data_IF_377831899048
#
_entry.id   IF_377831899048
#
_cell.length_a   1.000
_cell.length_b   1.000
_cell.length_c   1.000
_cell.angle_alpha   90.00
_cell.angle_beta   90.00
_cell.angle_gamma   90.00
#
_symmetry.space_group_name_H-M   'P 1'
#
loop_
_entity.id
_entity.type
_entity.pdbx_description
1 polymer ?
#
# COMPACT_ATOMS: atom_id res chain seq x y z
N UNK A 1 9.78 19.93 32.38
CA UNK A 1 9.07 19.70 32.74
C UNK A 1 8.73 19.83 32.31
N UNK A 2 9.10 19.34 32.07
CA UNK A 2 8.76 19.44 31.85
C UNK A 2 8.92 19.67 31.26
N UNK A 3 9.07 19.14 31.01
CA UNK A 3 8.49 19.62 30.23
C UNK A 3 8.25 19.02 29.87
N UNK A 4 8.79 18.93 29.73
CA UNK A 4 8.66 19.15 29.28
C UNK A 4 8.43 19.16 28.41
N UNK A 5 8.22 18.88 29.28
CA UNK A 5 7.71 19.02 28.36
C UNK A 5 7.62 19.31 28.31
N UNK A 6 7.82 18.84 28.30
CA UNK A 6 6.89 19.33 27.99
C UNK A 6 6.32 18.83 27.64
N UNK A 7 6.87 18.16 27.48
CA UNK A 7 6.04 18.45 27.20
C UNK A 7 6.34 18.61 26.59
N UNK A 8 6.71 18.23 26.44
CA UNK A 8 6.00 18.05 26.38
C UNK A 8 5.65 18.11 25.71
N UNK A 9 6.17 17.64 25.18
CA UNK A 9 5.45 17.61 25.03
C UNK A 9 5.80 17.41 24.48
N UNK A 10 5.81 17.49 24.51
CA UNK A 10 5.62 17.49 24.31
C UNK A 10 5.22 16.93 23.79
N UNK A 11 5.96 16.51 23.62
CA UNK A 11 5.50 16.29 23.27
C UNK A 11 5.11 15.86 22.80
N UNK A 12 5.19 15.62 22.53
CA UNK A 12 5.20 15.46 22.42
C UNK A 12 5.13 15.58 21.87
N UNK A 13 5.36 15.18 21.51
CA UNK A 13 4.96 15.69 21.07
C UNK A 13 5.34 15.06 20.43
N UNK A 14 6.01 14.91 20.97
CA UNK A 14 5.89 14.26 20.36
C UNK A 14 6.01 13.70 20.38
N UNK A 15 6.46 13.45 20.62
CA UNK A 15 6.10 12.74 19.86
C UNK A 15 5.86 12.19 19.75
N UNK A 16 5.44 12.23 19.81
CA UNK A 16 4.43 11.74 18.53
C UNK A 16 5.31 11.52 17.77
N UNK A 17 5.45 11.45 17.54
CA UNK A 17 6.29 11.77 16.59
C UNK A 17 7.37 10.92 16.38
N UNK A 18 7.43 11.09 17.56
CA UNK A 18 7.96 9.96 17.39
C UNK A 18 7.41 8.83 17.31
N UNK A 19 6.74 8.85 17.55
CA UNK A 19 6.43 7.47 17.00
C UNK A 19 6.38 7.21 16.28
N UNK A 20 7.09 7.72 15.44
CA UNK A 20 6.61 8.07 14.02
C UNK A 20 6.60 6.66 13.61
N UNK A 21 5.94 6.78 13.22
CA UNK A 21 5.47 5.52 12.84
C UNK A 21 6.41 5.75 11.44
N UNK A 22 6.03 4.44 10.45
CA UNK A 22 6.60 4.55 9.45
C UNK A 22 6.27 5.66 8.69
N UNK A 23 7.28 6.38 7.81
CA UNK A 23 7.41 7.17 7.19
C UNK A 23 5.80 7.36 6.36
N UNK A 24 5.64 8.77 5.94
CA UNK A 24 3.92 8.50 5.34
C UNK A 24 3.06 7.94 5.88
N UNK A 25 2.77 7.71 6.86
CA UNK A 25 1.80 6.53 7.62
C UNK A 25 0.86 7.49 8.55
N UNK A 26 -0.33 8.03 8.17
CA UNK A 26 -1.31 8.87 9.24
C UNK A 26 -1.94 8.14 10.02
N UNK A 27 -2.33 8.76 11.09
CA UNK A 27 -3.24 8.41 12.09
C UNK A 27 -4.62 7.63 11.53
N UNK A 28 -5.08 8.07 10.23
CA UNK A 28 -5.92 7.89 9.64
C UNK A 28 -5.57 6.35 8.72
N UNK A 29 -4.83 6.48 8.22
CA UNK A 29 -4.14 5.20 7.92
C UNK A 29 -3.80 4.02 8.41
N UNK A 30 -3.14 4.29 9.79
CA UNK A 30 -3.21 3.24 10.61
C UNK A 30 -4.33 2.46 11.30
N UNK A 31 -5.25 3.51 11.61
CA UNK A 31 -6.49 2.84 12.04
C UNK A 31 -7.20 2.07 10.67
N UNK A 32 -6.82 3.03 9.31
CA UNK A 32 -7.64 1.58 8.05
C UNK A 32 -7.08 0.77 8.05
N UNK A 33 -5.82 0.32 8.11
CA UNK A 33 -4.93 -0.77 8.14
C UNK A 33 -5.42 -2.02 9.49
N UNK A 34 -5.23 -0.76 10.08
CA UNK A 34 -5.70 -1.74 11.81
C UNK A 34 -7.24 -2.47 11.57
N UNK A 35 -7.84 -1.68 10.49
CA UNK A 35 -9.03 -2.52 10.63
C UNK A 35 -9.52 -3.15 9.45
N UNK A 36 -8.51 -3.94 8.77
CA UNK A 36 -8.44 -4.84 7.48
C UNK A 36 -9.37 -6.03 7.93
N UNK A 37 -9.76 -6.26 7.57
CA UNK A 37 -10.61 -7.85 7.99
C UNK A 37 -9.04 -8.97 7.15
N UNK A 38 -9.34 -10.32 7.85
CA UNK A 38 -8.58 -11.41 6.85
C UNK A 38 -8.80 -11.36 5.73
N UNK A 39 -8.03 -11.70 4.98
CA UNK A 39 -8.00 -11.93 3.50
C UNK A 39 -8.13 -10.42 2.59
N UNK A 40 -8.09 -9.54 3.36
CA UNK A 40 -7.97 -8.01 2.84
C UNK A 40 -6.31 -7.13 3.06
N UNK A 41 -6.11 -6.43 2.20
CA UNK A 41 -5.29 -5.56 2.20
C UNK A 41 -5.75 -4.43 1.85
N UNK A 42 -4.31 -3.29 1.86
CA UNK A 42 -4.61 -1.82 1.39
C UNK A 42 -3.43 -1.61 0.41
N UNK A 43 -4.00 -0.58 -0.44
CA UNK A 43 -3.13 -0.04 -1.40
C UNK A 43 -2.93 1.61 -1.15
N UNK A 44 -1.85 1.91 -1.06
CA UNK A 44 -1.69 4.02 -0.68
C UNK A 44 -0.40 4.66 -1.75
N UNK A 45 -1.43 4.98 -2.32
CA UNK A 45 -0.39 6.29 -2.88
C UNK A 45 0.42 6.95 -2.15
N UNK A 46 1.93 6.92 -2.68
CA UNK A 46 2.89 7.53 -1.83
C UNK A 46 3.57 8.27 -2.65
N UNK A 47 3.42 8.49 -4.06
CA UNK A 47 3.97 8.94 -4.96
C UNK A 47 3.26 9.12 -6.20
N UNK A 48 3.35 10.44 -6.98
CA UNK A 48 2.49 10.37 -8.46
C UNK A 48 1.14 11.54 -7.70
N UNK A 49 0.27 11.39 -8.76
CA UNK A 49 -0.83 11.82 -8.73
C UNK A 49 -1.93 11.03 -7.93
N UNK A 50 -2.67 12.22 -7.03
CA UNK A 50 -3.07 11.57 -6.12
C UNK A 50 -2.99 10.90 -4.68
N UNK A 51 -1.32 11.70 -4.33
CA UNK A 51 -0.81 11.03 -3.19
C UNK A 51 -1.89 10.96 -2.34
N UNK A 52 -1.84 9.95 -1.48
CA UNK A 52 -3.11 9.46 -0.18
C UNK A 52 -3.75 8.42 -0.64
N UNK A 53 -4.28 8.33 -2.00
CA UNK A 53 -5.48 7.79 -1.94
C UNK A 53 -5.18 6.21 -1.39
N UNK A 54 -6.23 5.52 -1.35
CA UNK A 54 -6.35 4.29 -0.62
C UNK A 54 -7.05 3.38 -1.35
N UNK A 55 -6.84 2.29 -2.20
CA UNK A 55 -7.28 0.99 -2.53
C UNK A 55 -7.48 0.17 -1.69
N UNK A 56 -8.72 -0.53 -1.55
CA UNK A 56 -8.78 -1.64 -0.72
C UNK A 56 -9.14 -3.46 -1.78
N UNK A 57 -7.94 -4.02 -1.36
CA UNK A 57 -8.04 -5.11 -2.08
C UNK A 57 -8.70 -6.37 -1.25
N UNK A 58 -9.78 -6.53 -1.95
CA UNK A 58 -10.36 -7.82 -1.33
C UNK A 58 -11.66 -8.79 -2.10
N UNK A 59 -10.54 -8.85 -3.38
CA UNK A 59 -11.22 -9.62 -4.04
C UNK A 59 -10.19 -10.60 -4.38
N UNK A 60 -10.30 -11.71 -5.00
CA UNK A 60 -9.90 -12.56 -5.73
C UNK A 60 -8.45 -11.93 -6.86
N UNK A 61 -9.16 -10.97 -7.73
CA UNK A 61 -8.39 -10.30 -8.79
C UNK A 61 -8.70 -8.88 -9.04
N UNK A 62 -7.83 -7.70 -8.41
CA UNK A 62 -8.66 -6.24 -8.58
C UNK A 62 -7.24 -5.97 -9.89
N UNK A 63 -7.82 -4.99 -10.82
CA UNK A 63 -6.99 -4.56 -11.75
C UNK A 63 -7.07 -3.15 -11.70
N UNK A 64 -5.61 -3.19 -12.34
CA UNK A 64 -5.06 -1.58 -11.64
C UNK A 64 -4.43 -1.27 -13.43
N UNK A 65 -5.27 0.32 -13.63
CA UNK A 65 -4.57 0.50 -14.90
C UNK A 65 -5.28 1.93 -15.35
N UNK A 66 -5.14 2.48 -17.01
CA UNK A 66 -5.53 3.64 -16.79
C UNK A 66 -7.35 3.60 -17.78
N UNK A 67 -7.72 2.65 -17.46
CA UNK A 67 -8.98 2.13 -18.30
C UNK A 67 -10.20 2.23 -17.28
N UNK A 68 -10.79 2.96 -17.39
CA UNK A 68 -11.82 3.79 -16.61
C UNK A 68 -12.83 2.31 -15.79
N UNK A 69 -13.08 1.01 -16.24
CA UNK A 69 -12.95 0.07 -15.29
C UNK A 69 -11.82 -0.45 -14.36
N UNK A 70 -11.03 -0.15 -14.66
CA UNK A 70 -10.31 -0.68 -13.68
C UNK A 70 -10.84 -0.61 -12.14
N UNK A 71 -10.43 -1.02 -11.01
CA UNK A 71 -10.97 -1.07 -10.00
C UNK A 71 -9.95 -0.04 -9.37
N UNK A 72 -8.52 -0.18 -9.37
CA UNK A 72 -7.25 1.01 -9.53
C UNK A 72 -7.48 1.42 -10.73
N UNK A 73 -8.15 2.80 -10.88
CA UNK A 73 -8.11 3.32 -11.75
C UNK A 73 -6.70 4.59 -11.52
N UNK A 74 -6.22 4.63 -12.18
CA UNK A 74 -4.93 5.29 -12.20
C UNK A 74 -4.59 6.11 -13.67
N UNK A 75 -5.41 7.15 -13.80
CA UNK A 75 -5.56 8.40 -14.85
C UNK A 75 -4.09 9.18 -15.24
N UNK A 76 -3.28 7.95 -15.67
CA UNK A 76 -1.80 8.79 -15.98
C UNK A 76 -1.40 8.45 -17.26
N UNK A 77 -0.63 8.88 -18.45
CA UNK A 77 -0.07 8.39 -19.78
C UNK A 77 1.11 7.77 -19.65
N UNK A 78 1.43 7.52 -18.45
CA UNK A 78 2.79 6.34 -17.80
C UNK A 78 1.96 5.10 -17.61
N UNK A 79 0.61 5.12 -17.13
CA UNK A 79 0.27 4.14 -16.80
C UNK A 79 -0.33 3.23 -18.07
N UNK A 80 -0.25 1.89 -18.60
CA UNK A 80 -1.03 1.19 -19.80
C UNK A 80 -2.57 1.26 -19.10
N UNK A 81 -3.21 0.52 -19.99
CA UNK A 81 -5.30 0.65 -19.64
C UNK A 81 -4.93 -0.43 -19.49
N UNK A 82 -4.29 -1.59 -18.94
CA UNK A 82 -4.65 -2.86 -18.50
C UNK A 82 -3.03 -2.95 -18.21
N UNK A 83 -2.83 -2.53 -16.86
CA UNK A 83 -1.07 -2.39 -16.78
C UNK A 83 -0.98 -3.17 -15.33
N UNK A 84 -1.42 -3.74 -14.49
CA UNK A 84 -1.08 -4.56 -13.73
C UNK A 84 -2.29 -5.76 -12.74
N UNK A 85 -2.30 -6.63 -12.11
CA UNK A 85 -3.31 -6.98 -11.53
C UNK A 85 -3.09 -7.58 -9.97
N UNK A 86 -3.60 -7.48 -8.96
CA UNK A 86 -3.66 -8.02 -7.60
C UNK A 86 -4.00 -9.07 -7.29
N UNK A 87 -3.74 -10.02 -6.86
CA UNK A 87 -4.45 -11.46 -7.10
C UNK A 87 -4.04 -11.98 -5.81
N UNK A 88 -5.09 -12.62 -4.75
CA UNK A 88 -5.28 -12.87 -4.18
C UNK A 88 -5.24 -14.46 -3.95
N UNK A 89 -4.80 -14.74 -2.89
CA UNK A 89 -4.63 -16.53 -3.04
C UNK A 89 -4.56 -16.75 -1.35
N UNK A 90 -5.88 -16.97 -1.15
CA UNK A 90 -6.27 -16.91 0.66
C UNK A 90 -6.28 -15.98 1.15
N UNK A 91 -5.22 -15.58 2.06
CA UNK A 91 -4.80 -14.35 2.78
C UNK A 91 -3.21 -13.35 2.29
N UNK A 92 -2.76 -13.81 0.81
CA UNK A 92 -1.77 -13.37 0.42
C UNK A 92 -2.26 -12.92 -0.59
N UNK A 93 -1.42 -11.80 -1.09
CA UNK A 93 -1.51 -11.09 -2.48
C UNK A 93 -0.37 -11.10 -3.43
N UNK A 94 -0.03 -11.21 -5.18
CA UNK A 94 0.58 -11.07 -5.89
C UNK A 94 0.33 -10.11 -6.56
N UNK A 95 1.30 -9.40 -7.30
CA UNK A 95 1.29 -8.63 -7.91
C UNK A 95 2.15 -9.34 -9.43
N UNK A 96 1.16 -8.99 -10.64
CA UNK A 96 1.10 -9.63 -12.16
C UNK A 96 0.83 -8.43 -13.18
N UNK A 97 2.56 -7.97 -13.91
CA UNK A 97 2.33 -7.40 -14.65
C UNK A 97 1.44 -7.58 -15.69
N UNK A 98 0.75 -6.83 -16.55
CA UNK A 98 -0.31 -7.87 -17.85
C UNK A 98 0.38 -6.92 -19.40
N UNK A 99 1.32 -7.56 -19.26
CA UNK A 99 2.42 -6.77 -20.61
C UNK A 99 2.55 -5.18 -20.72
N UNK A 100 2.51 -4.41 -19.37
CA UNK A 100 2.24 -2.88 -19.77
C UNK A 100 3.81 -2.86 -20.04
N UNK A 101 3.88 -1.28 -20.79
CA UNK A 101 4.33 -0.38 -22.17
C UNK A 101 5.78 -0.43 -20.82
N UNK A 102 5.51 0.47 -19.66
CA UNK A 102 6.14 0.81 -18.92
C UNK A 102 6.85 -0.30 -17.82
N UNK A 103 6.03 -1.41 -17.12
CA UNK A 103 6.61 -2.23 -16.66
C UNK A 103 5.75 -2.25 -15.96
N UNK A 104 6.06 -3.24 -14.84
CA UNK A 104 5.78 -3.10 -13.16
C UNK A 104 6.82 -3.07 -12.25
N UNK A 105 7.14 -2.65 -11.10
CA UNK A 105 8.21 -2.90 -10.15
C UNK A 105 7.98 -2.90 -8.98
N UNK A 106 8.50 -3.47 -8.62
CA UNK A 106 8.43 -4.21 -6.80
C UNK A 106 9.64 -3.82 -6.30
N UNK A 107 9.75 -3.20 -4.95
CA UNK A 107 10.63 -2.77 -4.36
C UNK A 107 11.93 -2.15 -5.77
N UNK A 108 11.40 -1.55 -6.80
CA UNK A 108 12.55 -1.30 -7.29
C UNK A 108 12.92 -1.85 -8.79
N UNK A 109 12.76 -3.11 -8.68
CA UNK A 109 12.75 -4.17 -9.50
C UNK A 109 12.29 -4.70 -10.50
N UNK A 110 12.02 -4.70 -12.06
CA UNK A 110 11.02 -4.37 -12.72
C UNK A 110 10.63 -6.34 -12.49
N UNK A 111 9.53 -6.46 -12.37
CA UNK A 111 8.72 -8.24 -12.43
C UNK A 111 7.89 -8.46 -13.06
N UNK A 112 7.96 -9.60 -13.47
CA UNK A 112 6.56 -10.27 -14.10
C UNK A 112 5.39 -10.68 -13.25
N UNK A 113 5.69 -10.85 -12.30
CA UNK A 113 4.75 -11.17 -11.02
C UNK A 113 5.28 -11.42 -9.57
N UNK A 114 5.13 -10.70 -8.57
CA UNK A 114 5.93 -10.62 -7.20
C UNK A 114 4.94 -11.17 -6.42
N UNK A 115 5.14 -12.27 -4.80
CA UNK A 115 4.47 -12.49 -3.79
C UNK A 115 4.73 -10.46 -2.93
N UNK A 116 3.99 -10.40 -2.49
CA UNK A 116 3.94 -8.90 -2.00
C UNK A 116 3.90 -9.34 -0.84
N UNK A 117 5.03 -8.60 0.49
CA UNK A 117 4.87 -8.51 1.65
C UNK A 117 4.22 -6.87 1.81
N UNK A 118 4.50 -7.17 3.69
CA UNK A 118 3.56 -5.94 4.53
C UNK A 118 4.84 -4.72 4.10
N UNK A 119 4.09 -3.97 3.72
CA UNK A 119 5.11 -2.64 3.34
C UNK A 119 5.92 -2.80 2.04
N UNK A 120 5.46 -3.58 0.95
CA UNK A 120 6.00 -3.45 0.07
C UNK A 120 5.68 -2.35 -0.65
N UNK A 121 6.47 -1.97 -2.00
CA UNK A 121 6.41 -1.15 -2.46
C UNK A 121 6.21 -1.37 -4.38
N UNK A 122 5.08 -1.16 -4.96
CA UNK A 122 4.98 -1.19 -6.33
C UNK A 122 4.59 -0.60 -6.72
N UNK A 123 5.51 0.38 -8.39
CA UNK A 123 5.42 1.46 -9.23
C UNK A 123 4.88 0.82 -10.32
N UNK A 124 4.08 1.33 -10.92
CA UNK A 124 3.54 1.32 -11.55
C UNK A 124 3.09 2.87 -12.27
N UNK A 125 3.66 3.04 -13.56
CA UNK A 125 3.73 4.18 -14.13
C UNK A 125 5.01 4.90 -13.16
N UNK A 126 4.19 6.41 -13.13
CA UNK A 126 4.51 7.06 -11.89
C UNK A 126 4.29 7.03 -10.73
N UNK A 127 3.42 6.34 -10.63
CA UNK A 127 2.69 5.98 -8.96
C UNK A 127 3.66 5.23 -8.57
N UNK A 128 3.82 5.34 -7.19
CA UNK A 128 4.42 4.50 -6.32
C UNK A 128 3.17 4.24 -5.52
N UNK A 129 2.75 3.06 -5.07
CA UNK A 129 2.17 2.20 -4.08
C UNK A 129 2.65 1.63 -3.04
N UNK A 130 2.38 1.51 -1.28
CA UNK A 130 2.50 0.74 -0.43
C UNK A 130 1.41 -0.16 -0.30
N UNK A 131 2.06 -1.43 -0.18
CA UNK A 131 0.85 -2.18 0.11
C UNK A 131 1.10 -2.78 2.05
N UNK A 132 -0.08 -2.81 2.28
CA UNK A 132 -0.50 -3.39 3.75
C UNK A 132 -1.20 -4.51 4.02
N UNK A 133 -0.87 -5.64 5.09
CA UNK A 133 -1.56 -6.89 4.66
C UNK A 133 -2.68 -6.80 5.96
N UNK A 134 -3.34 -7.54 6.00
CA UNK A 134 -3.87 -7.20 6.98
C UNK A 134 -3.26 -7.70 8.60
N UNK A 135 -3.19 -7.22 9.48
CA UNK A 135 -2.92 -7.31 11.19
C UNK A 135 -3.41 -8.60 11.48
N UNK A 136 -4.10 -9.35 11.04
CA UNK A 136 -4.86 -10.39 11.48
C UNK A 136 -4.04 -11.32 11.13
N UNK A 137 -4.18 -11.54 9.92
CA UNK A 137 -3.12 -12.60 9.10
C UNK A 137 -2.03 -12.30 8.92
N UNK A 138 -1.13 -11.24 9.14
CA UNK A 138 0.52 -10.92 10.35
C UNK A 138 0.43 -11.72 11.20
N UNK A 139 -0.62 -11.72 12.00
CA UNK A 139 -0.36 -12.33 13.42
C UNK A 139 -0.02 -13.85 13.16
N UNK A 140 -1.39 -14.60 12.26
CA UNK A 140 -1.63 -15.60 12.21
C UNK A 140 -0.16 -16.13 11.37
N UNK A 141 0.20 -15.12 10.91
CA UNK A 141 1.79 -15.83 10.29
C UNK A 141 2.92 -16.10 11.17
N UNK A 142 2.94 -15.20 12.45
CA UNK A 142 3.81 -15.15 12.98
C UNK A 142 3.64 -15.90 14.32
N UNK A 143 2.66 -16.65 14.04
CA UNK A 143 2.14 -18.07 15.16
C UNK A 143 2.38 -19.26 14.33
N UNK A 144 2.26 -19.69 13.20
CA UNK A 144 1.95 -20.90 12.35
C UNK A 144 3.42 -21.31 12.23
#
# INVERSE_FOLDING_TARGET
MTGRVDTTLTFSLDLAATLTPEAGVSGEESEAIGALPSGSALLVVRRGPNIGARFLLDSDVTTAGRHPDAEIFLDDVTVSRRHAQFLRHGSSFSVKDNGSLNGTYFDGVRIDEALLADGAEVQVGKFRLTFYASRVDLARLATA
#
